data_IF_561413979991
#
_entry.id   IF_561413979991
#
_cell.length_a   1.000
_cell.length_b   1.000
_cell.length_c   1.000
_cell.angle_alpha   90.00
_cell.angle_beta   90.00
_cell.angle_gamma   90.00
#
_symmetry.space_group_name_H-M   'P 1'
#
loop_
_entity.id
_entity.type
_entity.pdbx_description
1 polymer ?
#
# COMPACT_ATOMS: atom_id res chain seq x y z
N UNK A 1 3.52 18.07 -0.22
CA UNK A 1 1.55 17.78 -0.71
C UNK A 1 1.54 16.48 -0.65
N UNK A 2 0.63 15.71 -0.07
CA UNK A 2 0.37 14.47 -0.54
C UNK A 2 -1.00 14.41 -1.26
N UNK A 3 -0.45 13.22 -2.37
CA UNK A 3 -1.17 12.71 -3.46
C UNK A 3 -2.71 13.11 -2.88
N UNK A 4 -3.78 13.97 -3.79
CA UNK A 4 -5.36 13.13 -3.66
C UNK A 4 -5.64 12.06 -3.92
N UNK A 5 -6.54 11.50 -3.39
CA UNK A 5 -7.18 10.25 -3.39
C UNK A 5 -8.11 10.39 -4.50
N UNK A 6 -7.86 9.39 -5.73
CA UNK A 6 -8.58 9.54 -6.70
C UNK A 6 -9.42 8.08 -6.74
N UNK A 7 -10.79 8.14 -7.63
CA UNK A 7 -11.80 7.11 -7.53
C UNK A 7 -12.07 7.12 -8.65
N UNK A 8 -12.02 5.82 -9.21
CA UNK A 8 -12.66 5.55 -10.78
C UNK A 8 -14.09 4.73 -10.67
N UNK A 9 -15.10 5.02 -11.91
CA UNK A 9 -16.04 3.59 -11.94
C UNK A 9 -15.51 2.21 -12.06
N UNK A 10 -14.48 2.32 -13.13
CA UNK A 10 -13.75 1.28 -13.98
C UNK A 10 -12.18 0.84 -13.73
N UNK A 11 -11.89 -0.01 -14.05
CA UNK A 11 -10.31 -0.75 -14.22
C UNK A 11 -9.93 0.10 -15.41
N UNK A 12 -10.64 0.53 -16.32
CA UNK A 12 -10.35 1.17 -17.41
C UNK A 12 -9.74 2.99 -17.40
N UNK A 13 -10.78 3.25 -16.70
CA UNK A 13 -10.45 4.48 -16.23
C UNK A 13 -9.32 5.03 -15.09
N UNK A 14 -9.22 4.23 -14.36
CA UNK A 14 -8.16 3.94 -13.38
C UNK A 14 -6.71 3.89 -14.07
N UNK A 15 -6.79 3.08 -14.73
CA UNK A 15 -5.44 2.59 -15.71
C UNK A 15 -4.98 4.01 -16.73
N UNK A 16 -6.18 4.56 -16.96
CA UNK A 16 -5.90 5.65 -18.01
C UNK A 16 -5.47 6.99 -17.49
N UNK A 17 -5.76 6.72 -16.26
CA UNK A 17 -5.59 7.31 -15.04
C UNK A 17 -3.98 7.90 -14.61
N UNK A 18 -3.16 6.49 -14.08
CA UNK A 18 -1.85 5.93 -13.88
C UNK A 18 -1.53 6.22 -15.27
N UNK A 19 -1.97 5.94 -16.10
CA UNK A 19 -1.22 6.09 -17.63
C UNK A 19 -0.69 7.99 -17.59
N UNK A 20 -1.86 8.75 -17.55
CA UNK A 20 -1.50 10.20 -17.38
C UNK A 20 -0.39 10.67 -16.54
N UNK A 21 -0.39 9.87 -15.10
CA UNK A 21 0.47 10.36 -13.94
C UNK A 21 1.87 10.20 -14.38
N UNK A 22 2.16 8.71 -15.29
CA UNK A 22 3.03 8.32 -15.42
C UNK A 22 4.06 9.31 -16.91
N UNK A 23 3.21 9.37 -17.68
CA UNK A 23 3.58 10.24 -18.65
C UNK A 23 3.86 11.63 -18.25
N UNK A 24 3.52 12.60 -17.41
CA UNK A 24 3.57 13.23 -16.58
C UNK A 24 4.98 13.57 -15.82
N UNK A 25 5.86 12.33 -15.41
CA UNK A 25 7.12 12.02 -14.56
C UNK A 25 6.30 11.51 -13.26
N UNK A 26 5.15 11.44 -12.68
CA UNK A 26 4.64 11.23 -11.00
C UNK A 26 4.60 9.62 -11.36
N UNK A 27 5.97 9.21 -10.57
CA UNK A 27 5.71 7.56 -10.39
C UNK A 27 5.25 7.27 -8.93
N UNK A 28 5.48 8.15 -8.22
CA UNK A 28 4.82 7.37 -7.06
C UNK A 28 3.06 7.65 -6.46
N UNK A 29 3.05 6.63 -6.90
CA UNK A 29 1.50 6.43 -7.21
C UNK A 29 1.50 4.91 -6.43
N UNK A 30 -0.06 5.27 -5.19
CA UNK A 30 -0.36 4.11 -4.90
C UNK A 30 -1.20 3.17 -5.23
N UNK A 31 -1.39 2.19 -5.61
CA UNK A 31 -2.49 1.30 -6.24
C UNK A 31 -2.92 0.15 -5.93
N UNK A 32 -4.71 -0.06 -6.46
CA UNK A 32 -5.35 -1.10 -6.13
C UNK A 32 -5.16 -1.10 -4.12
N UNK A 33 -6.41 -2.01 -4.30
CA UNK A 33 -6.75 -2.44 -2.62
C UNK A 33 -5.99 -2.34 -1.36
N UNK A 34 -4.80 -3.05 -1.60
CA UNK A 34 -3.37 -2.71 -0.63
C UNK A 34 -2.46 -0.96 -0.83
N UNK A 35 -3.17 -0.94 -1.70
CA UNK A 35 -2.51 0.67 -1.72
C UNK A 35 -0.94 0.84 -2.09
N UNK A 36 -0.56 -0.30 -3.25
CA UNK A 36 1.06 -0.43 -2.79
C UNK A 36 1.82 0.30 -4.10
N UNK A 37 2.18 1.37 -3.56
CA UNK A 37 3.17 2.38 -4.45
C UNK A 37 4.16 1.51 -5.42
N UNK A 38 4.15 2.48 -6.54
CA UNK A 38 3.95 2.14 -8.14
C UNK A 38 6.31 2.31 -8.12
N UNK A 39 6.56 3.66 -7.65
CA UNK A 39 7.47 3.93 -7.52
C UNK A 39 8.71 3.33 -6.93
N UNK A 40 7.85 2.33 -5.91
CA UNK A 40 9.30 1.14 -5.21
C UNK A 40 8.75 0.00 -5.43
N UNK A 41 7.71 -0.69 -6.46
CA UNK A 41 7.19 -1.75 -6.67
C UNK A 41 6.99 -1.85 -7.84
N UNK A 42 7.22 -1.08 -8.81
CA UNK A 42 6.58 -1.52 -10.33
C UNK A 42 6.93 -2.78 -10.73
N UNK A 43 8.35 -3.19 -10.55
CA UNK A 43 8.91 -4.58 -10.83
C UNK A 43 7.41 -5.99 -10.51
N UNK A 44 7.47 -6.04 -9.00
CA UNK A 44 6.15 -6.51 -8.85
C UNK A 44 5.01 -6.31 -9.14
N UNK A 45 4.11 -5.10 -9.11
CA UNK A 45 3.46 -4.82 -9.84
C UNK A 45 2.73 -5.05 -11.23
N UNK A 46 4.27 -4.96 -11.96
CA UNK A 46 4.26 -5.52 -13.37
C UNK A 46 4.13 -3.90 -14.26
N UNK A 47 3.02 -4.05 -14.64
CA UNK A 47 2.18 -3.33 -15.23
C UNK A 47 0.89 -2.20 -15.18
N UNK A 48 0.53 -1.38 -15.05
CA UNK A 48 -0.72 -0.40 -14.67
C UNK A 48 -1.93 -1.27 -14.59
N UNK A 49 -2.34 -1.98 -15.92
CA UNK A 49 -3.30 -2.62 -15.78
C UNK A 49 -3.01 -3.75 -15.19
N UNK A 50 -2.27 -4.61 -14.66
CA UNK A 50 -2.18 -5.90 -14.04
C UNK A 50 -2.48 -5.65 -12.36
N UNK A 51 -1.39 -4.58 -12.40
CA UNK A 51 -1.23 -3.67 -11.01
C UNK A 51 -3.52 -3.18 -10.01
N UNK A 52 -4.03 -2.92 -10.93
CA UNK A 52 -5.59 -2.64 -10.56
C UNK A 52 -6.17 -3.53 -10.51
N UNK A 53 -5.86 -5.41 -10.83
CA UNK A 53 -6.27 -6.44 -10.76
C UNK A 53 -6.56 -6.83 -9.15
N UNK A 54 -7.62 -6.91 -8.69
CA UNK A 54 -7.56 -6.95 -7.38
C UNK A 54 -6.25 -8.41 -6.52
N UNK A 55 -6.81 -9.36 -7.06
CA UNK A 55 -6.23 -10.77 -6.37
C UNK A 55 -4.63 -10.47 -6.75
N UNK A 56 -3.87 -9.88 -8.18
CA UNK A 56 -2.85 -9.44 -7.95
C UNK A 56 -2.11 -8.67 -7.28
N UNK A 57 -3.31 -7.22 -6.87
CA UNK A 57 -3.00 -6.39 -5.92
C UNK A 57 -2.79 -7.04 -4.66
N UNK A 58 -3.22 -7.52 -3.92
CA UNK A 58 -4.10 -8.31 -2.34
C UNK A 58 -2.43 -9.42 -2.35
N UNK A 59 -1.84 -10.05 -3.47
CA UNK A 59 -0.91 -11.13 -3.36
C UNK A 59 0.20 -10.05 -3.20
N UNK A 60 0.78 -8.69 -4.39
CA UNK A 60 1.67 -8.29 -4.14
C UNK A 60 2.22 -8.01 -2.58
N UNK A 61 0.81 -7.14 -2.52
CA UNK A 61 0.96 -6.32 -0.74
C UNK A 61 0.97 -7.42 0.37
N UNK A 62 0.50 -8.91 0.16
CA UNK A 62 0.42 -9.59 1.15
C UNK A 62 2.12 -10.25 0.97
N UNK A 63 2.68 -10.35 -0.35
CA UNK A 63 4.30 -10.58 0.17
C UNK A 63 4.86 -9.53 0.51
N UNK A 64 4.85 -8.04 0.64
CA UNK A 64 5.71 -7.36 1.13
C UNK A 64 5.31 -7.43 2.20
N UNK A 65 4.49 -7.61 3.08
CA UNK A 65 3.65 -8.26 4.73
C UNK A 65 4.72 -9.32 5.31
N UNK A 66 4.86 -10.16 4.44
CA UNK A 66 5.52 -11.04 4.42
C UNK A 66 6.92 -11.38 4.91
N UNK A 67 7.34 -10.48 3.21
CA UNK A 67 8.81 -10.30 3.56
C UNK A 67 9.37 -9.29 4.97
N UNK A 68 8.43 -8.69 5.10
CA UNK A 68 8.93 -7.61 6.17
C UNK A 68 8.82 -8.65 7.41
N UNK A 69 7.62 -9.19 7.43
CA UNK A 69 7.90 -10.20 8.83
C UNK A 69 8.81 -11.05 8.90
N UNK A 70 9.12 -11.58 8.09
CA UNK A 70 10.64 -12.56 8.08
C UNK A 70 11.88 -11.62 8.50
N UNK A 71 11.98 -10.50 8.49
CA UNK A 71 12.85 -9.68 9.44
C UNK A 71 12.60 -9.15 10.79
N UNK A 72 11.40 -8.94 10.90
CA UNK A 72 10.84 -8.20 12.65
C UNK A 72 10.33 -9.48 13.30
N UNK A 73 9.31 -10.46 12.53
CA UNK A 73 8.98 -11.36 13.37
C UNK A 73 7.62 -10.65 14.48
N UNK A 74 7.65 -9.32 13.87
CA UNK A 74 6.05 -9.03 14.86
C UNK A 74 5.51 -8.39 13.80
N UNK A 75 4.10 -8.78 13.87
CA UNK A 75 3.46 -8.21 12.53
C UNK A 75 2.99 -6.85 13.07
N UNK A 76 2.75 -6.43 14.10
CA UNK A 76 2.60 -5.14 14.58
C UNK A 76 3.53 -4.12 14.16
N UNK A 77 4.65 -4.53 14.45
CA UNK A 77 5.81 -3.77 13.98
C UNK A 77 5.92 -3.46 12.23
N UNK A 78 5.23 -4.48 11.34
CA UNK A 78 5.44 -5.08 9.93
C UNK A 78 4.37 -4.08 9.64
N UNK A 79 3.10 -4.09 9.92
CA UNK A 79 1.64 -3.29 9.67
C UNK A 79 2.62 -2.05 9.50
N UNK A 80 3.14 -1.69 10.88
CA UNK A 80 3.70 -0.24 10.49
C UNK A 80 4.76 0.59 9.61
N UNK A 81 5.64 -0.74 9.61
CA UNK A 81 6.66 -0.69 8.14
C UNK A 81 6.38 -0.12 7.09
N UNK A 82 5.13 -1.34 6.87
CA UNK A 82 4.54 -1.68 5.75
C UNK A 82 4.45 0.18 4.97
N UNK A 83 3.62 0.66 6.12
CA UNK A 83 3.09 2.27 5.89
C UNK A 83 4.71 2.84 5.87
N UNK A 84 5.30 3.03 6.59
CA UNK A 84 6.61 3.72 6.79
C UNK A 84 7.69 2.96 6.94
N UNK A 85 7.90 2.65 5.30
CA UNK A 85 9.73 1.98 6.07
C UNK A 85 10.99 2.41 6.00
N UNK A 86 11.30 3.91 6.24
CA UNK A 86 11.87 4.45 6.64
C UNK A 86 12.36 4.64 7.97
N UNK A 87 13.97 4.88 8.33
CA UNK A 87 13.97 4.81 9.53
C UNK A 87 14.41 6.34 9.89
N UNK A 88 13.41 7.47 9.90
CA UNK A 88 13.61 8.54 10.62
C UNK A 88 12.55 8.81 11.05
N UNK A 89 12.87 9.93 12.24
CA UNK A 89 11.90 9.99 13.27
C UNK A 89 10.41 10.27 13.21
N UNK A 90 10.26 11.02 11.46
CA UNK A 90 8.78 11.53 11.18
C UNK A 90 8.39 10.25 10.50
N UNK A 91 9.29 9.25 10.36
CA UNK A 91 8.64 7.55 9.19
C UNK A 91 8.42 7.03 10.23
N UNK A 92 8.85 7.16 11.56
CA UNK A 92 8.40 6.00 12.92
C UNK A 92 7.12 6.44 13.55
N UNK A 93 6.95 8.05 13.47
CA UNK A 93 5.78 8.69 13.74
C UNK A 93 4.62 7.93 12.78
N UNK A 94 4.72 8.17 11.69
CA UNK A 94 3.69 7.68 10.92
C UNK A 94 3.24 6.13 11.05
N UNK A 95 4.76 5.46 11.55
CA UNK A 95 4.23 3.71 11.08
C UNK A 95 3.71 3.72 12.62
N UNK A 96 3.72 4.28 13.80
CA UNK A 96 3.17 4.20 14.91
C UNK A 96 1.46 4.67 14.80
N UNK A 97 1.55 6.27 14.03
CA UNK A 97 -0.29 6.59 13.57
C UNK A 97 -0.86 5.28 12.91
N UNK A 98 -0.32 4.49 11.95
CA UNK A 98 -0.66 3.76 10.85
C UNK A 98 -1.02 2.03 11.79
N UNK A 99 -0.26 1.78 12.50
CA UNK A 99 -0.44 0.56 13.33
C UNK A 99 -1.64 0.53 14.28
N UNK A 100 -1.51 1.69 14.96
CA UNK A 100 -2.47 2.09 15.91
C UNK A 100 -4.25 1.97 15.12
N UNK A 101 -4.09 2.80 14.19
CA UNK A 101 -5.41 3.03 13.51
C UNK A 101 -5.77 1.53 12.88
N UNK A 102 -4.89 0.15 12.54
CA UNK A 102 -5.20 -1.05 12.05
C UNK A 102 -5.21 -1.89 13.03
N UNK A 103 -4.74 -1.90 14.32
CA UNK A 103 -5.34 -2.36 15.41
C UNK A 103 -6.44 -2.40 15.72
N UNK A 104 -6.79 -0.91 16.34
CA UNK A 104 -8.09 -0.29 16.14
C UNK A 104 -9.08 -1.28 15.48
N UNK A 105 -8.60 -0.98 13.82
CA UNK A 105 -10.03 -1.48 13.14
C UNK A 105 -10.25 -2.89 13.58
N UNK A 106 -9.10 -3.70 14.03
CA UNK A 106 -8.79 -4.99 13.92
C UNK A 106 -9.85 -5.69 15.04
N UNK A 107 -9.60 -5.14 16.28
CA UNK A 107 -10.03 -5.35 17.58
C UNK A 107 -12.31 -4.72 17.05
N UNK A 108 -12.58 -4.17 16.26
CA UNK A 108 -13.76 -4.02 15.92
C UNK A 108 -14.44 -4.85 15.06
N UNK A 109 -13.27 -5.87 14.06
CA UNK A 109 -13.71 -6.66 13.05
C UNK A 109 -13.79 -8.32 13.74
N UNK A 110 -12.63 -8.21 15.36
CA UNK A 110 -12.47 -9.90 15.94
C UNK A 110 -14.39 -9.65 16.52
N UNK A 111 -14.84 -10.36 16.64
CA UNK A 111 -15.99 -10.96 17.16
C UNK A 111 -15.65 -10.77 19.05
N UNK A 112 -16.39 -10.04 19.42
CA UNK A 112 -16.40 -10.24 21.02
C UNK A 112 -17.14 -11.76 20.92
N UNK A 113 -15.45 -12.56 21.48
CA UNK A 113 -15.85 -14.17 21.44
C UNK A 113 -16.63 -14.29 23.16
#
# INVERSE_FOLDING_TARGET
>A
MAGQPERYRNRREAHEAIQRHLAAGRTSIDIGLMQVNWHWHAQRLQDPWRALDPHHNLRVGAQILHELYQEDGDWIVVVGRYHAPADTPAARARAERYRARVLERLQRLSPHE
#
